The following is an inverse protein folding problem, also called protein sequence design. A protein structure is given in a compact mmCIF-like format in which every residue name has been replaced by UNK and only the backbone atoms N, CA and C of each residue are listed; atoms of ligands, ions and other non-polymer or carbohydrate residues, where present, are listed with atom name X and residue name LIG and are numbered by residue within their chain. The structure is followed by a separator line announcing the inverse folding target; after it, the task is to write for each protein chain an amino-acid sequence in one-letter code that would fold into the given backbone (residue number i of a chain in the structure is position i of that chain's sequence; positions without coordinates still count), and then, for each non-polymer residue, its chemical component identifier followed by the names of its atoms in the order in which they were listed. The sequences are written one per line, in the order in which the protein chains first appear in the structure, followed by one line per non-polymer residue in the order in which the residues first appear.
data_IF_020497010316
#
_entry.id   IF_020497010316
#
_cell.length_a   1.000
_cell.length_b   1.000
_cell.length_c   1.000
_cell.angle_alpha   90.00
_cell.angle_beta   90.00
_cell.angle_gamma   90.00
#
_symmetry.space_group_name_H-M   'P 1'
#
loop_
_entity.id
_entity.type
_entity.pdbx_description
1 polymer ?
#
# COMPACT_ATOMS: atom_id res chain seq x y z
N UNK A 1 -17.35 8.48 19.90
CA UNK A 1 -16.90 7.74 18.86
C UNK A 1 -16.57 9.33 17.71
N UNK A 2 -15.51 8.01 17.09
CA UNK A 2 -14.96 8.97 16.02
C UNK A 2 -15.85 8.87 14.81
N UNK A 3 -15.88 10.20 13.70
CA UNK A 3 -16.49 10.14 12.74
C UNK A 3 -15.62 9.94 11.53
N UNK A 4 -15.48 8.86 10.91
CA UNK A 4 -14.68 8.66 9.79
C UNK A 4 -15.33 8.44 8.29
N UNK A 5 -14.85 9.28 7.38
CA UNK A 5 -15.48 9.29 5.80
C UNK A 5 -14.16 8.65 4.99
N UNK A 6 -14.57 7.26 4.64
CA UNK A 6 -13.38 7.04 3.57
C UNK A 6 -13.96 7.38 2.24
N UNK A 7 -13.17 8.02 1.21
CA UNK A 7 -13.28 8.57 0.12
C UNK A 7 -12.91 7.86 -0.52
N UNK A 8 -13.17 7.15 -1.73
CA UNK A 8 -12.96 6.16 -2.83
C UNK A 8 -14.00 4.69 -2.24
N UNK A 9 -15.17 4.76 -2.31
CA UNK A 9 -16.06 3.93 -2.09
C UNK A 9 -15.79 2.51 -2.50
N UNK A 10 -15.59 1.13 -2.11
CA UNK A 10 -15.65 0.17 -2.74
C UNK A 10 -13.85 0.15 -2.78
N UNK A 11 -12.79 0.62 -2.91
CA UNK A 11 -11.53 0.61 -2.82
C UNK A 11 -11.15 -0.71 -2.16
N UNK A 12 -10.56 -1.55 -2.31
CA UNK A 12 -9.98 -2.87 -1.20
C UNK A 12 -9.89 -2.06 -0.07
N UNK A 13 -8.37 -1.18 -0.11
CA UNK A 13 -8.05 -1.12 1.28
C UNK A 13 -9.18 -0.22 2.58
N UNK A 14 -10.26 0.60 1.48
CA UNK A 14 -11.06 1.44 1.94
C UNK A 14 -12.33 0.15 3.27
N UNK A 15 -12.45 -0.51 2.22
CA UNK A 15 -13.56 -1.66 2.12
C UNK A 15 -12.92 -2.89 3.70
N UNK A 16 -11.51 -3.23 3.60
CA UNK A 16 -11.07 -3.77 4.63
C UNK A 16 -10.46 -2.52 5.56
N UNK A 17 -10.60 -1.76 5.51
CA UNK A 17 -10.26 -0.75 6.88
C UNK A 17 -11.69 -0.74 7.64
N UNK A 18 -12.74 -0.43 6.65
CA UNK A 18 -14.26 -0.28 7.27
C UNK A 18 -14.43 -1.66 8.14
N UNK A 19 -14.30 -2.83 7.49
CA UNK A 19 -14.45 -4.01 8.28
C UNK A 19 -13.95 -4.24 9.38
N UNK A 20 -12.60 -3.73 9.39
CA UNK A 20 -11.83 -3.94 10.29
C UNK A 20 -12.09 -3.38 11.53
N UNK A 21 -12.53 -2.06 11.34
CA UNK A 21 -13.04 -0.83 12.17
C UNK A 21 -14.43 -0.96 13.30
N UNK A 22 -15.31 -1.78 11.99
CA UNK A 22 -16.32 -2.47 12.83
C UNK A 22 -16.46 -3.27 14.09
N UNK A 23 -15.07 -3.84 13.74
CA UNK A 23 -14.83 -4.91 15.23
C UNK A 23 -14.73 -4.05 16.86
N UNK A 24 -15.00 -2.44 16.66
CA UNK A 24 -14.50 -1.73 17.85
C UNK A 24 -15.75 -1.11 17.94
N UNK A 25 -17.18 -1.72 18.05
CA UNK A 25 -18.15 -1.03 18.29
C UNK A 25 -18.37 -0.12 19.57
N UNK A 26 -18.70 0.92 18.71
CA UNK A 26 -19.43 2.58 19.22
C UNK A 26 -18.11 3.15 19.56
N UNK A 27 -17.05 2.87 19.11
CA UNK A 27 -15.55 4.12 18.99
C UNK A 27 -15.40 4.39 17.85
N UNK A 28 -16.06 4.03 16.43
CA UNK A 28 -15.94 4.67 15.25
C UNK A 28 -17.28 4.62 14.12
N UNK A 29 -17.75 5.78 14.03
CA UNK A 29 -18.87 5.58 12.90
C UNK A 29 -17.93 5.81 11.52
N UNK A 30 -18.15 4.52 10.20
CA UNK A 30 -17.81 5.03 8.56
C UNK A 30 -18.39 5.03 7.79
N UNK A 31 -18.73 6.33 7.36
CA UNK A 31 -19.20 6.56 6.05
C UNK A 31 -18.45 6.32 4.71
N UNK A 32 -18.62 6.12 3.50
CA UNK A 32 -18.31 5.59 2.53
C UNK A 32 -18.70 6.39 1.66
N UNK A 33 -17.76 7.38 0.83
CA UNK A 33 -18.15 8.43 -0.43
C UNK A 33 -17.45 7.96 -1.73
N UNK A 34 -18.28 7.39 -2.80
CA UNK A 34 -17.73 7.62 -4.22
C UNK A 34 -17.21 9.09 -4.53
N UNK A 35 -16.02 9.08 -5.29
CA UNK A 35 -15.49 10.06 -5.78
C UNK A 35 -15.60 10.71 -7.46
N UNK A 36 -16.24 9.60 -7.79
CA UNK A 36 -16.51 9.94 -9.53
C UNK A 36 -17.37 10.68 -9.55
N UNK A 37 -16.97 12.06 -10.99
CA UNK A 37 -18.05 12.99 -10.76
C UNK A 37 -17.76 13.71 -9.74
N UNK A 38 -18.67 15.19 -10.12
CA UNK A 38 -18.44 16.04 -9.18
C UNK A 38 -19.16 16.13 -8.02
N UNK A 39 -20.11 15.29 -7.68
CA UNK A 39 -21.23 15.47 -6.87
C UNK A 39 -20.75 14.39 -5.13
N UNK A 40 -19.37 14.88 -5.28
CA UNK A 40 -18.84 15.06 -3.78
C UNK A 40 -18.76 16.32 -3.40
N UNK A 41 -18.26 17.06 -4.51
CA UNK A 41 -18.15 18.77 -4.02
C UNK A 41 -19.51 19.21 -2.94
N UNK A 42 -20.71 18.22 -3.09
CA UNK A 42 -21.81 19.20 -2.38
C UNK A 42 -22.01 18.65 -1.12
N UNK A 43 -21.47 17.43 -0.93
CA UNK A 43 -21.09 16.23 0.19
C UNK A 43 -20.57 17.08 1.21
N UNK A 44 -21.09 17.23 2.65
CA UNK A 44 -20.87 18.26 3.67
C UNK A 44 -19.52 16.95 4.61
N UNK A 45 -18.75 17.80 4.81
CA UNK A 45 -17.05 17.05 5.41
C UNK A 45 -17.48 17.49 7.06
N UNK A 46 -18.14 18.28 7.22
CA UNK A 46 -18.42 19.07 8.95
C UNK A 46 -18.46 18.05 9.92
N UNK A 47 -19.32 17.16 9.64
CA UNK A 47 -19.95 16.17 10.70
C UNK A 47 -18.77 14.95 10.89
N UNK A 48 -17.26 14.75 9.91
CA UNK A 48 -16.63 13.79 10.50
C UNK A 48 -15.55 14.69 10.96
N UNK A 49 -14.72 13.68 11.91
CA UNK A 49 -13.32 14.04 12.66
C UNK A 49 -12.46 13.88 11.84
N UNK A 50 -12.41 12.95 10.63
CA UNK A 50 -11.19 12.21 9.96
C UNK A 50 -11.85 11.71 8.77
N UNK A 51 -10.70 12.06 7.53
CA UNK A 51 -11.04 11.60 5.94
C UNK A 51 -9.72 10.81 5.87
N UNK A 52 -10.23 9.28 5.17
CA UNK A 52 -9.00 8.33 4.93
C UNK A 52 -9.60 8.31 3.38
N UNK A 53 -8.62 9.00 2.28
CA UNK A 53 -8.39 9.11 1.35
C UNK A 53 -7.89 8.00 0.41
N UNK A 54 -8.75 6.86 0.24
CA UNK A 54 -8.05 5.37 -0.25
C UNK A 54 -8.55 5.57 -2.15
N UNK A 55 -9.50 6.87 -2.28
CA UNK A 55 -9.41 7.04 -3.88
C UNK A 55 -8.16 7.31 -4.94
N UNK A 56 -8.14 6.54 -6.08
CA UNK A 56 -7.24 6.26 -6.93
C UNK A 56 -7.04 5.33 -7.97
N UNK A 57 -6.35 5.75 -8.72
CA UNK A 57 -5.97 4.75 -10.04
C UNK A 57 -4.33 4.23 -9.70
N UNK A 58 -4.77 2.88 -10.02
CA UNK A 58 -3.18 1.89 -9.61
C UNK A 58 -2.97 1.10 -11.04
N UNK A 59 -1.76 0.84 -11.26
CA UNK A 59 -1.88 -0.15 -12.51
C UNK A 59 -2.82 -0.19 -14.06
N UNK A 60 -3.27 1.15 -14.40
CA UNK A 60 -4.15 1.38 -15.92
C UNK A 60 -2.81 0.18 -16.84
N UNK A 61 -3.07 -0.74 -17.30
CA UNK A 61 -2.05 -0.61 -18.78
C UNK A 61 -2.11 0.42 -19.82
N UNK A 62 -0.92 0.67 -19.79
CA UNK A 62 -0.90 1.74 -20.81
C UNK A 62 0.40 1.42 -21.35
N UNK A 63 0.77 2.03 -22.84
CA UNK A 63 2.08 2.28 -23.04
C UNK A 63 2.77 3.49 -22.20
N UNK A 64 4.10 3.06 -21.61
CA UNK A 64 4.60 4.32 -20.70
C UNK A 64 4.52 5.39 -21.37
N UNK A 65 4.05 6.46 -22.05
CA UNK A 65 4.81 7.46 -23.10
C UNK A 65 2.58 7.83 -23.11
N UNK A 66 1.81 7.65 -22.93
CA UNK A 66 0.27 8.14 -23.58
C UNK A 66 0.35 9.72 -22.52
N UNK A 67 0.03 10.50 -23.14
CA UNK A 67 0.29 11.99 -22.06
C UNK A 67 -1.61 11.79 -21.58
N UNK A 68 -2.45 11.23 -22.19
CA UNK A 68 -3.77 11.38 -21.52
C UNK A 68 -3.79 10.39 -20.28
N UNK A 69 -2.53 9.10 -20.26
CA UNK A 69 -2.75 8.63 -19.27
C UNK A 69 -2.04 9.55 -17.56
N UNK A 70 -0.75 10.29 -18.02
CA UNK A 70 -0.60 11.30 -17.18
C UNK A 70 -1.45 12.55 -16.78
N UNK A 71 -2.03 12.61 -17.42
CA UNK A 71 -3.38 13.38 -17.04
C UNK A 71 -4.18 13.24 -16.19
N UNK A 72 -4.33 11.95 -16.81
CA UNK A 72 -5.44 10.99 -15.90
C UNK A 72 -4.88 10.61 -14.53
N UNK A 73 -3.79 10.40 -13.98
CA UNK A 73 -3.42 10.03 -13.08
C UNK A 73 -3.02 11.61 -12.18
N UNK A 74 -2.79 12.55 -12.84
CA UNK A 74 -2.60 13.87 -12.11
C UNK A 74 -3.96 14.13 -11.79
N UNK A 75 -4.46 14.24 -12.21
CA UNK A 75 -6.27 14.06 -12.08
C UNK A 75 -7.04 13.89 -10.85
N UNK A 76 -6.64 12.85 -10.91
CA UNK A 76 -7.25 11.27 -9.83
C UNK A 76 -6.17 11.47 -8.52
N UNK A 77 -5.13 11.07 -9.32
CA UNK A 77 -4.29 10.82 -7.74
C UNK A 77 -3.28 12.07 -7.06
N UNK A 78 -3.32 13.18 -7.73
CA UNK A 78 -3.17 14.90 -7.23
C UNK A 78 -4.18 15.07 -7.06
N UNK A 79 -4.82 15.90 -8.00
CA UNK A 79 -5.71 16.85 -7.70
C UNK A 79 -6.83 16.81 -6.97
N UNK A 80 -7.27 15.81 -7.12
CA UNK A 80 -8.40 15.07 -6.20
C UNK A 80 -8.28 15.06 -4.63
N UNK A 81 -7.19 14.21 -4.55
CA UNK A 81 -6.92 14.00 -2.90
C UNK A 81 -6.61 16.12 -2.12
N UNK A 82 -6.05 16.61 -3.11
CA UNK A 82 -5.82 18.05 -2.98
C UNK A 82 -7.16 19.40 -2.46
N UNK A 83 -7.55 18.62 -3.41
CA UNK A 83 -9.05 19.52 -3.86
C UNK A 83 -10.22 18.93 -2.46
N UNK A 84 -10.00 17.53 -2.16
CA UNK A 84 -10.45 16.88 -1.21
C UNK A 84 -10.36 17.89 0.77
N UNK A 85 -8.71 17.75 0.55
CA UNK A 85 -8.35 17.74 1.80
C UNK A 85 -8.68 19.19 1.64
N UNK A 86 -8.48 20.00 0.82
CA UNK A 86 -8.20 21.43 1.12
C UNK A 86 -10.14 22.09 1.43
N UNK A 87 -11.38 21.23 0.99
CA UNK A 87 -12.43 20.95 1.18
C UNK A 87 -12.45 20.75 3.23
N UNK A 88 -11.80 19.53 3.37
CA UNK A 88 -11.64 18.85 4.72
C UNK A 88 -11.44 19.85 6.04
N UNK A 89 -10.25 20.71 5.56
CA UNK A 89 -9.58 21.31 6.14
C UNK A 89 -10.55 22.78 6.41
N UNK A 90 -11.40 23.51 5.49
CA UNK A 90 -11.79 24.41 5.56
C UNK A 90 -13.42 24.27 6.29
N UNK A 91 -14.02 22.83 6.33
CA UNK A 91 -15.32 22.61 7.00
C UNK A 91 -14.71 22.03 8.26
N UNK A 92 -13.44 22.15 9.19
CA UNK A 92 -13.10 21.71 9.75
C UNK A 92 -12.53 20.54 10.74
N UNK A 93 -12.44 19.49 9.53
CA UNK A 93 -12.09 18.15 9.70
C UNK A 93 -10.87 17.86 10.39
N UNK A 94 -10.83 17.45 10.96
CA UNK A 94 -9.31 17.50 11.87
C UNK A 94 -8.07 16.69 11.53
N UNK A 95 -8.16 15.13 10.80
CA UNK A 95 -7.01 14.85 10.45
C UNK A 95 -7.37 14.01 8.56
N UNK A 96 -6.41 14.16 8.23
CA UNK A 96 -6.70 13.86 6.91
C UNK A 96 -5.65 12.48 6.35
N UNK A 97 -6.18 11.35 6.00
CA UNK A 97 -4.88 10.27 6.18
C UNK A 97 -5.36 9.86 4.26
N UNK A 98 -3.88 10.16 3.85
CA UNK A 98 -3.74 9.66 2.44
C UNK A 98 -2.71 8.65 2.07
N UNK A 99 -3.52 7.41 1.42
CA UNK A 99 -3.02 6.52 1.21
C UNK A 99 -2.15 6.56 -0.42
N UNK A 100 -0.84 6.87 -0.31
CA UNK A 100 0.33 6.71 -1.03
C UNK A 100 0.57 5.26 -1.11
N UNK A 101 2.10 5.03 -1.91
CA UNK A 101 3.09 4.44 -1.95
C UNK A 101 4.47 4.16 -1.98
N UNK A 102 4.79 3.03 -1.61
CA UNK A 102 5.93 2.96 -1.88
C UNK A 102 7.23 3.32 -3.40
N UNK A 103 6.29 3.20 -4.64
CA UNK A 103 6.35 3.64 -5.75
C UNK A 103 7.33 5.10 -5.70
N UNK A 104 6.80 5.70 -4.88
CA UNK A 104 7.45 7.29 -4.40
C UNK A 104 8.90 7.04 -4.67
N UNK A 105 9.36 6.21 -4.29
CA UNK A 105 11.22 6.18 -4.13
C UNK A 105 11.48 5.99 -5.71
N UNK A 106 10.82 5.30 -6.49
CA UNK A 106 11.47 4.63 -7.88
C UNK A 106 12.41 3.63 -8.01
N UNK A 107 12.51 3.11 -6.98
CA UNK A 107 13.57 1.87 -6.73
C UNK A 107 12.97 0.56 -7.24
N UNK A 108 14.28 -0.06 -7.85
CA UNK A 108 13.73 -1.33 -7.93
C UNK A 108 15.56 -1.81 -7.45
N UNK A 109 15.14 -3.35 -7.34
CA UNK A 109 16.47 -4.17 -6.90
C UNK A 109 16.92 -4.97 -7.67
N UNK A 110 17.76 -4.83 -8.15
CA UNK A 110 18.83 -6.00 -9.16
C UNK A 110 18.76 -7.48 -8.09
N UNK A 111 18.20 -8.13 -8.87
CA UNK A 111 18.67 -9.21 -8.07
C UNK A 111 20.25 -9.90 -7.36
N UNK A 112 20.45 -10.10 -6.25
CA UNK A 112 21.11 -10.24 -5.53
C UNK A 112 22.03 -8.96 -5.11
N UNK A 113 21.51 -7.64 -5.11
CA UNK A 113 21.65 -6.46 -4.95
C UNK A 113 20.88 -5.90 -4.13
N UNK A 114 20.54 -6.09 -2.33
CA UNK A 114 19.45 -5.37 -2.02
C UNK A 114 19.52 -3.90 -1.91
N UNK A 115 18.09 -3.22 -1.81
CA UNK A 115 17.94 -2.18 -1.73
C UNK A 115 17.40 -1.68 -0.27
N UNK A 116 17.60 -1.16 0.67
CA UNK A 116 17.00 -0.77 1.72
C UNK A 116 16.46 1.14 1.98
N UNK A 117 15.42 1.20 1.98
CA UNK A 117 14.56 2.36 1.99
C UNK A 117 14.88 3.17 3.24
N UNK A 118 15.17 3.74 3.54
CA UNK A 118 15.68 4.62 4.59
C UNK A 118 15.47 6.36 5.11
N UNK A 119 14.90 7.17 5.69
CA UNK A 119 14.57 8.59 6.19
C UNK A 119 15.45 9.01 5.39
N UNK A 120 16.17 8.28 4.44
CA UNK A 120 17.76 9.50 4.05
C UNK A 120 17.09 9.02 2.28
N UNK A 121 16.79 7.89 1.93
CA UNK A 121 15.98 8.05 0.61
C UNK A 121 15.32 8.69 -0.24
N UNK A 122 15.77 9.29 -1.05
CA UNK A 122 15.25 10.46 -2.00
C UNK A 122 14.15 9.79 -3.05
N UNK A 123 13.34 10.98 -2.55
CA UNK A 123 12.03 10.12 -3.49
C UNK A 123 12.26 10.31 -5.32
N UNK A 124 12.02 9.37 -6.04
CA UNK A 124 12.60 9.56 -7.61
C UNK A 124 11.35 8.51 -8.39
N UNK A 125 10.50 9.02 -8.46
CA UNK A 125 9.49 8.38 -8.79
C UNK A 125 9.66 7.77 -10.03
N UNK A 126 9.48 6.77 -11.19
CA UNK A 126 9.96 6.93 -12.56
C UNK A 126 8.50 6.58 -13.32
N UNK A 127 7.63 6.04 -12.37
CA UNK A 127 6.51 5.71 -13.25
C UNK A 127 5.01 6.69 -13.34
N UNK A 128 4.08 6.58 -13.82
CA UNK A 128 2.82 8.23 -13.59
C UNK A 128 2.31 7.84 -12.63
N UNK A 129 2.69 6.72 -11.62
CA UNK A 129 1.26 6.21 -10.68
C UNK A 129 2.35 6.76 -9.36
N UNK A 130 3.50 6.39 -9.59
CA UNK A 130 4.53 7.33 -8.59
C UNK A 130 4.52 8.59 -8.26
N UNK A 131 4.85 9.67 -9.77
CA UNK A 131 5.16 10.57 -9.77
C UNK A 131 3.92 11.42 -9.82
N UNK A 132 2.45 10.89 -9.52
CA UNK A 132 1.29 11.34 -9.53
C UNK A 132 0.74 11.33 -7.82
N UNK A 133 1.04 10.21 -7.19
CA UNK A 133 1.39 10.38 -5.66
C UNK A 133 2.31 11.09 -4.76
N UNK A 134 3.60 10.97 -5.39
CA UNK A 134 4.41 12.17 -4.95
C UNK A 134 4.52 13.76 -5.17
N UNK A 135 3.35 13.82 -6.59
CA UNK A 135 3.38 14.93 -6.15
C UNK A 135 1.94 15.88 -5.26
N UNK A 136 1.01 14.86 -5.03
CA UNK A 136 -0.59 14.76 -3.99
C UNK A 136 0.89 14.89 -2.62
N UNK A 137 1.89 14.33 -1.99
CA UNK A 137 2.44 14.47 -0.73
C UNK A 137 3.19 15.78 -1.07
N UNK A 138 3.82 16.33 -1.94
CA UNK A 138 4.16 17.48 -1.59
C UNK A 138 3.29 18.87 -1.69
N UNK A 139 1.81 18.53 -1.77
CA UNK A 139 1.09 19.53 -1.43
C UNK A 139 0.59 19.40 -0.20
N UNK A 140 0.17 18.11 0.36
CA UNK A 140 -0.25 18.07 1.45
C UNK A 140 -0.15 18.23 2.36
N UNK A 141 1.49 17.77 2.51
CA UNK A 141 2.18 17.76 3.77
C UNK A 141 2.18 19.46 4.17
N UNK A 142 2.71 20.53 3.39
CA UNK A 142 2.60 21.39 3.85
C UNK A 142 0.73 22.15 4.40
N UNK A 143 -0.10 21.03 4.26
CA UNK A 143 -1.19 21.45 4.89
C UNK A 143 -1.54 21.23 6.39
N UNK A 144 -0.98 20.48 6.89
CA UNK A 144 -0.94 19.88 8.45
C UNK A 144 -0.24 21.21 8.84
N UNK A 145 -1.27 21.26 10.15
CA UNK A 145 -0.84 22.18 11.08
C UNK A 145 -1.42 21.54 12.38
N UNK A 146 -1.74 22.51 13.42
CA UNK A 146 -2.48 22.56 14.64
C UNK A 146 -3.72 21.73 14.52
N UNK A 147 -4.78 22.19 13.82
CA UNK A 147 -6.04 21.99 13.53
C UNK A 147 -6.50 20.81 12.72
N UNK A 148 -5.38 20.87 11.80
CA UNK A 148 -5.69 20.09 10.48
C UNK A 148 -4.04 19.34 10.52
N UNK A 149 -4.58 17.90 10.63
CA UNK A 149 -3.50 16.81 10.80
C UNK A 149 -3.63 15.99 9.30
N UNK A 150 -2.11 15.92 8.53
CA UNK A 150 -2.14 14.88 7.57
C UNK A 150 -0.89 13.94 8.09
N UNK A 151 -1.88 12.73 7.45
CA UNK A 151 -0.77 11.80 7.41
C UNK A 151 -0.33 10.87 6.21
N UNK A 152 0.70 10.92 6.00
CA UNK A 152 0.79 10.24 4.60
C UNK A 152 1.12 8.78 4.87
N UNK A 153 0.40 7.62 4.63
CA UNK A 153 0.81 6.27 4.23
C UNK A 153 1.60 5.85 2.65
N UNK A 154 2.56 5.24 3.06
CA UNK A 154 3.49 4.91 1.82
C UNK A 154 3.69 3.12 2.23
N UNK A 155 2.70 2.78 1.72
CA UNK A 155 2.70 0.84 1.83
C UNK A 155 3.09 0.38 0.89
N UNK A 156 4.20 -1.27 0.90
CA UNK A 156 4.41 -1.56 -0.08
C UNK A 156 3.91 -2.56 -0.54
N UNK A 157 3.96 -3.49 -1.05
CA UNK A 157 2.79 -4.58 -1.35
C UNK A 157 1.72 -4.89 -0.16
N UNK A 158 0.64 -4.37 -0.37
CA UNK A 158 -0.38 -4.76 0.19
C UNK A 158 -1.28 -6.20 0.03
N UNK A 159 -1.58 -6.90 1.03
CA UNK A 159 -2.24 -8.28 0.93
C UNK A 159 -2.55 -8.83 1.68
N UNK A 160 -4.06 -9.72 1.16
CA UNK A 160 -5.12 -10.37 1.63
C UNK A 160 -6.29 -10.80 1.06
N UNK A 161 -7.36 -11.60 1.50
CA UNK A 161 -7.78 -11.67 1.42
C UNK A 161 -8.87 -10.63 0.01
N UNK A 162 -8.80 -11.34 -1.31
CA UNK A 162 -9.39 -10.63 -2.54
C UNK A 162 -8.83 -9.43 -3.21
N UNK A 163 -7.66 -9.39 -2.61
CA UNK A 163 -6.36 -8.56 -3.32
C UNK A 163 -5.87 -8.47 -4.35
N UNK A 164 -5.85 -7.46 -5.13
CA UNK A 164 -5.34 -7.36 -6.42
C UNK A 164 -3.64 -7.42 -6.75
N UNK A 165 -3.17 -7.12 -7.94
CA UNK A 165 -1.81 -6.50 -8.31
C UNK A 165 -1.09 -7.88 -7.96
N UNK A 166 0.30 -7.30 -7.30
CA UNK A 166 1.29 -8.63 -7.35
C UNK A 166 0.99 -9.55 -6.80
N UNK A 167 0.26 -10.01 -5.47
CA UNK A 167 0.33 -11.23 -4.70
C UNK A 167 -0.65 -11.88 -5.96
N UNK A 168 -1.54 -11.64 -6.42
CA UNK A 168 -2.21 -12.58 -7.57
C UNK A 168 -1.12 -13.57 -8.30
N UNK A 169 0.33 -12.98 -8.88
CA UNK A 169 0.89 -13.68 -9.33
C UNK A 169 1.86 -14.71 -8.43
N UNK A 170 1.83 -14.40 -7.34
CA UNK A 170 2.40 -15.67 -6.08
C UNK A 170 1.55 -16.30 -6.04
N UNK A 171 -0.05 -16.07 -5.82
CA UNK A 171 -0.92 -17.23 -5.97
C UNK A 171 -1.33 -18.09 -6.89
N UNK A 172 -0.90 -17.43 -8.07
CA UNK A 172 -0.84 -18.28 -9.77
C UNK A 172 0.36 -18.87 -9.64
N UNK A 173 1.50 -18.43 -9.35
CA UNK A 173 2.43 -19.43 -9.58
C UNK A 173 2.63 -20.66 -8.10
N UNK A 174 1.84 -20.80 -6.83
CA UNK A 174 1.85 -21.24 -6.07
C UNK A 174 0.37 -22.48 -6.67
N UNK A 175 -0.11 -22.21 -7.39
CA UNK A 175 -1.22 -22.78 -8.11
C UNK A 175 -1.28 -23.89 -9.19
N UNK A 176 -0.44 -23.54 -10.17
CA UNK A 176 0.34 -24.22 -11.64
C UNK A 176 1.70 -24.84 -11.64
N UNK A 177 2.60 -23.96 -10.61
CA UNK A 177 4.09 -24.59 -10.54
C UNK A 177 4.44 -25.59 -9.49
N UNK A 178 4.54 -27.18 -9.87
CA UNK A 178 4.87 -27.99 -9.05
C UNK A 178 6.39 -27.72 -8.74
N UNK A 179 7.33 -27.05 -8.69
CA UNK A 179 8.59 -26.76 -8.61
C UNK A 179 8.57 -25.26 -8.87
N UNK A 180 9.59 -24.19 -7.97
CA UNK A 180 9.67 -22.97 -7.99
C UNK A 180 11.01 -22.48 -7.64
N UNK A 181 11.88 -21.58 -8.41
CA UNK A 181 13.37 -21.57 -7.79
C UNK A 181 13.69 -20.85 -6.49
N UNK A 182 14.46 -21.02 -5.94
CA UNK A 182 14.63 -21.20 -4.74
C UNK A 182 15.72 -19.72 -4.56
N UNK A 183 15.10 -18.49 -4.19
CA UNK A 183 16.04 -17.18 -4.24
C UNK A 183 15.89 -16.87 -3.19
N UNK A 184 17.15 -16.17 -2.69
CA UNK A 184 17.68 -15.61 -1.17
C UNK A 184 17.33 -13.71 -1.44
N UNK A 185 15.97 -13.76 -1.63
CA UNK A 185 15.73 -12.12 -1.45
C UNK A 185 14.63 -11.42 -0.41
N UNK A 186 14.49 -10.20 0.13
CA UNK A 186 13.99 -10.02 1.11
C UNK A 186 12.98 -8.53 0.71
N UNK A 187 11.84 -8.57 0.75
CA UNK A 187 10.70 -7.21 0.51
C UNK A 187 9.99 -7.24 1.39
N UNK A 188 9.58 -5.82 1.59
CA UNK A 188 8.81 -5.05 2.59
C UNK A 188 7.10 -5.91 1.90
N UNK A 189 6.37 -6.39 2.45
CA UNK A 189 4.96 -6.39 2.24
C UNK A 189 4.35 -6.05 4.10
N UNK A 190 2.75 -5.96 3.47
CA UNK A 190 2.01 -5.67 4.23
C UNK A 190 0.63 -6.32 4.41
N UNK A 191 0.57 -6.87 5.39
CA UNK A 191 -0.71 -7.76 5.31
C UNK A 191 -1.51 -6.72 5.59
N UNK A 192 -3.17 -6.67 5.41
CA UNK A 192 -4.49 -5.50 4.85
C UNK A 192 -4.93 -5.62 6.51
N UNK A 193 -4.93 -6.52 8.18
CA UNK A 193 -5.48 -6.75 9.09
C UNK A 193 -4.20 -5.50 9.40
N UNK A 194 -2.57 -6.11 9.50
CA UNK A 194 -1.90 -4.93 9.78
C UNK A 194 -1.97 -3.52 9.58
N UNK A 195 -2.37 -3.27 8.35
CA UNK A 195 -2.49 -2.11 7.39
C UNK A 195 -3.49 -1.38 8.50
N UNK A 196 -4.54 -2.11 8.41
CA UNK A 196 -5.84 -1.35 8.83
C UNK A 196 -5.77 -1.13 10.79
N UNK A 197 -4.98 -2.04 11.59
CA UNK A 197 -4.33 -1.87 12.64
C UNK A 197 -3.65 -0.40 12.48
N UNK A 198 -2.79 -0.39 12.00
CA UNK A 198 -2.26 0.91 11.85
C UNK A 198 -2.87 2.47 11.76
N UNK A 199 -3.43 2.56 10.46
CA UNK A 199 -4.65 3.13 10.25
C UNK A 199 -5.24 3.42 11.20
N UNK A 200 -6.05 2.65 12.28
CA UNK A 200 -6.47 2.96 13.69
C UNK A 200 -5.82 3.56 14.45
N UNK A 201 -4.65 3.15 15.28
CA UNK A 201 -3.77 4.02 15.87
C UNK A 201 -3.60 5.62 15.74
N UNK A 202 -3.15 5.51 14.25
CA UNK A 202 -3.04 6.88 13.60
C UNK A 202 -4.31 7.80 13.85
N UNK A 203 -5.31 7.26 13.71
CA UNK A 203 -6.61 7.87 14.04
C UNK A 203 -6.86 8.19 15.48
N UNK A 204 -6.29 7.13 16.07
CA UNK A 204 -6.73 7.76 17.30
C UNK A 204 -5.76 8.29 18.06
N UNK A 205 -4.62 8.65 17.68
CA UNK A 205 -3.58 9.58 17.87
C UNK A 205 -3.35 10.66 17.80
N UNK A 206 -4.52 10.73 16.56
CA UNK A 206 -4.63 12.02 15.88
C UNK A 206 -3.05 12.44 15.37
N UNK A 207 -2.52 11.13 14.38
CA UNK A 207 -0.94 11.35 13.82
C UNK A 207 -1.00 12.42 12.89
N UNK A 208 0.40 12.94 12.28
CA UNK A 208 0.95 13.10 11.49
C UNK A 208 2.28 13.24 10.66
N UNK A 209 2.43 13.13 9.47
CA UNK A 209 3.68 12.57 9.11
C UNK A 209 3.51 11.38 7.95
N UNK A 210 4.97 10.83 7.57
CA UNK A 210 4.86 9.99 6.98
C UNK A 210 5.15 8.54 7.65
N UNK A 211 4.43 8.09 7.46
CA UNK A 211 4.43 6.30 7.31
C UNK A 211 4.71 5.12 6.24
N UNK A 212 5.18 4.72 6.62
CA UNK A 212 5.80 3.62 5.80
C UNK A 212 5.28 1.76 6.61
N UNK A 213 4.54 1.25 6.68
CA UNK A 213 3.91 0.08 6.73
C UNK A 213 4.84 -0.86 6.10
N UNK A 214 5.27 -2.08 7.04
CA UNK A 214 5.67 -3.13 6.85
C UNK A 214 4.84 -3.96 7.99
N UNK A 215 4.96 -5.63 7.49
CA UNK A 215 4.75 -6.32 8.54
C UNK A 215 6.03 -6.88 9.43
N UNK A 216 6.30 -7.31 10.43
CA UNK A 216 7.77 -7.58 11.59
C UNK A 216 9.02 -8.29 10.59
N UNK A 217 7.86 -9.23 9.36
CA UNK A 217 8.92 -9.98 8.53
C UNK A 217 9.32 -9.81 7.36
N UNK A 218 10.60 -9.79 7.16
CA UNK A 218 10.82 -9.46 5.06
C UNK A 218 10.31 -10.94 4.87
N UNK A 219 9.57 -10.76 3.66
CA UNK A 219 9.04 -11.35 2.81
C UNK A 219 10.21 -12.18 1.95
N UNK A 220 10.39 -13.57 1.50
CA UNK A 220 10.94 -13.97 0.35
C UNK A 220 10.08 -14.33 -0.19
N UNK A 221 10.08 -14.16 -1.69
CA UNK A 221 9.42 -14.50 -2.68
C UNK A 221 9.54 -16.05 -3.02
N UNK A 222 10.41 -16.61 -3.14
CA UNK A 222 10.04 -18.54 -2.86
C UNK A 222 8.98 -18.88 -1.91
N UNK A 223 9.93 -18.81 -0.80
CA UNK A 223 8.99 -18.92 0.61
C UNK A 223 7.37 -18.68 0.52
N UNK A 224 7.19 -17.23 0.21
CA UNK A 224 5.97 -17.52 0.01
C UNK A 224 5.20 -17.89 -0.71
N UNK A 225 5.09 -18.24 -2.11
CA UNK A 225 4.95 -19.14 -2.73
C UNK A 225 4.63 -20.32 -2.63
N UNK A 226 5.84 -21.16 -1.45
CA UNK A 226 5.59 -22.80 -1.07
C UNK A 226 4.77 -22.54 0.06
N UNK A 227 4.05 -20.98 0.67
CA UNK A 227 3.60 -20.93 1.80
C UNK A 227 2.22 -20.75 1.51
N UNK A 228 1.56 -20.04 0.44
CA UNK A 228 0.57 -20.46 -0.34
C UNK A 228 0.23 -21.22 -0.74
N UNK A 229 1.17 -22.30 -1.42
CA UNK A 229 0.75 -23.60 -1.91
C UNK A 229 0.09 -24.50 -0.65
N UNK A 230 0.97 -23.87 0.23
CA UNK A 230 0.75 -24.92 1.72
C UNK A 230 -0.60 -24.70 2.12
N UNK A 231 -0.71 -23.06 2.15
CA UNK A 231 -2.37 -23.35 2.61
C UNK A 231 -3.55 -23.84 1.77
N UNK A 232 -3.18 -23.77 0.90
CA UNK A 232 -4.05 -24.56 -0.65
C UNK A 232 -4.17 -26.13 -0.17
N UNK A 233 -2.80 -26.44 0.41
CA UNK A 233 -3.22 -27.75 0.67
C UNK A 233 -2.30 -28.66 -0.28
N UNK A 234 -1.58 -27.75 -1.28
CA UNK A 234 -0.71 -28.03 -2.13
C UNK A 234 0.93 -27.88 -1.68
N UNK A 235 1.86 -28.50 -2.37
CA UNK A 235 2.97 -28.44 -2.35
C UNK A 235 3.95 -27.93 -3.69
N UNK A 236 4.72 -27.06 -3.62
CA UNK A 236 5.99 -26.57 -4.60
C UNK A 236 6.96 -26.71 -3.96
N UNK A 237 7.63 -27.28 -4.64
CA UNK A 237 9.32 -27.97 -4.08
C UNK A 237 10.05 -26.14 -4.66
N UNK A 238 11.09 -26.28 -3.16
CA UNK A 238 11.92 -25.06 -4.11
C UNK A 238 13.30 -25.66 -4.00
N UNK A 239 13.69 -25.56 -5.47
CA UNK A 239 14.94 -25.52 -6.62
C UNK A 239 16.01 -24.64 -6.04
N UNK A 240 17.46 -24.71 -5.92
CA UNK A 240 18.26 -24.09 -5.68
C UNK A 240 19.08 -24.20 -6.97
N UNK A 241 20.28 -23.31 -7.24
CA UNK A 241 21.22 -23.56 -8.10
C UNK A 241 21.22 -22.93 -9.57
N UNK A 242 19.76 -22.19 -9.86
CA UNK A 242 19.04 -21.08 -11.08
C UNK A 242 19.29 -19.81 -10.80
N UNK A 243 19.68 -19.12 -9.40
CA UNK A 243 20.13 -17.49 -8.93
C UNK A 243 20.85 -16.85 -10.22
N UNK A 244 21.98 -17.63 -10.66
CA UNK A 244 22.68 -17.21 -11.96
C UNK A 244 22.13 -17.01 -13.12
N UNK A 245 20.77 -17.94 -13.63
CA UNK A 245 20.18 -18.11 -14.89
C UNK A 245 19.15 -16.57 -14.51
N UNK A 246 18.66 -16.49 -12.91
CA UNK A 246 17.86 -15.55 -13.02
C UNK A 246 17.97 -13.87 -13.28
N UNK A 247 19.96 -13.94 -12.74
CA UNK A 247 20.30 -12.79 -12.84
C UNK A 247 20.46 -12.10 -13.81
N UNK A 248 21.07 -13.12 -14.80
CA UNK A 248 21.57 -12.93 -16.63
C UNK A 248 19.80 -12.68 -17.09
N UNK A 249 18.52 -13.33 -16.85
CA UNK A 249 17.69 -13.24 -17.26
C UNK A 249 16.75 -11.60 -16.84
N UNK A 250 17.15 -11.48 -15.43
CA UNK A 250 16.62 -10.23 -14.92
C UNK A 250 17.46 -8.92 -15.95
N UNK A 251 18.94 -9.12 -16.28
CA UNK A 251 19.44 -8.03 -16.81
C UNK A 251 18.55 -7.46 -18.32
N UNK A 252 17.65 -8.47 -19.03
CA UNK A 252 17.14 -8.29 -20.40
C UNK A 252 15.47 -8.58 -19.58
N UNK A 253 14.52 -8.98 -18.76
CA UNK A 253 13.49 -8.91 -18.28
C UNK A 253 13.18 -8.46 -17.00
N UNK A 254 13.00 -6.83 -16.91
CA UNK A 254 12.78 -6.30 -15.62
C UNK A 254 11.63 -6.61 -14.54
N UNK A 255 10.86 -7.22 -15.21
CA UNK A 255 9.63 -8.33 -13.97
C UNK A 255 10.67 -9.40 -13.33
N UNK A 256 11.22 -9.84 -13.56
CA UNK A 256 12.48 -10.68 -12.89
C UNK A 256 13.12 -9.71 -11.65
N UNK A 257 13.86 -9.09 -11.74
CA UNK A 257 13.94 -8.15 -10.73
C UNK A 257 13.39 -7.40 -9.66
N UNK A 258 11.77 -7.24 -10.42
CA UNK A 258 10.45 -6.87 -9.66
C UNK A 258 9.83 -7.96 -9.07
N UNK A 259 10.21 -9.18 -9.37
CA UNK A 259 9.57 -10.54 -8.43
C UNK A 259 10.85 -11.05 -7.39
N UNK A 260 11.95 -11.00 -7.55
CA UNK A 260 12.98 -11.68 -6.92
C UNK A 260 14.07 -10.78 -6.46
N UNK A 261 13.97 -9.38 -6.79
CA UNK A 261 15.01 -8.35 -5.91
C UNK A 261 14.67 -8.15 -4.35
N UNK A 262 15.20 -7.65 -4.16
CA UNK A 262 15.43 -7.41 -2.78
C UNK A 262 15.32 -5.73 -2.30
N UNK A 263 14.01 -5.71 -2.30
CA UNK A 263 13.55 -4.16 -1.51
C UNK A 263 12.89 -3.94 -0.79
N UNK A 264 13.46 -3.25 0.85
CA UNK A 264 12.46 -3.21 1.83
C UNK A 264 12.90 -2.21 2.61
N UNK A 265 11.81 -2.27 3.16
CA UNK A 265 11.88 -0.47 4.54
C UNK A 265 12.68 -1.02 5.73
N UNK A 266 13.47 -0.21 5.63
CA UNK A 266 14.33 -0.09 7.48
C UNK A 266 13.21 -0.30 8.23
N UNK A 267 13.48 -1.18 9.32
CA UNK A 267 12.49 -1.50 10.62
C UNK A 267 12.15 -0.01 11.76
N UNK A 268 13.22 0.48 11.55
CA UNK A 268 12.77 2.05 12.16
C UNK A 268 11.81 2.93 11.60
N UNK A 269 11.91 2.48 10.06
CA UNK A 269 11.11 3.72 9.38
C UNK A 269 9.58 3.14 9.25
N UNK A 270 9.39 1.81 9.73
CA UNK A 270 8.42 1.41 9.83
C UNK A 270 7.37 1.16 11.12
N UNK A 271 8.72 1.32 12.28
CA UNK A 271 8.02 1.00 13.62
C UNK A 271 7.15 2.42 13.87
N UNK A 272 5.78 1.78 14.68
CA UNK A 272 5.01 2.76 15.55
C UNK A 272 4.26 2.50 16.28
N UNK A 273 3.84 3.27 17.58
CA UNK A 273 3.36 2.87 18.41
C UNK A 273 4.41 1.77 19.57
N UNK A 274 3.33 0.28 19.69
CA UNK A 274 3.84 -0.28 20.52
C UNK A 274 3.41 -1.62 19.39
N UNK A 275 3.37 -1.55 17.87
CA UNK A 275 3.61 -2.53 17.08
C UNK A 275 1.95 -2.54 16.90
N UNK A 276 1.85 -2.58 14.89
CA UNK A 276 0.39 -2.53 14.92
C UNK A 276 0.60 -4.02 14.04
N UNK A 277 1.20 -5.13 14.02
CA UNK A 277 1.30 -6.52 13.42
C UNK A 277 0.57 -7.01 14.43
N UNK A 278 -0.82 -7.26 14.03
CA UNK A 278 -1.93 -8.42 14.76
C UNK A 278 -1.89 -9.49 14.06
N UNK A 279 -1.09 -10.04 13.30
CA UNK A 279 -1.09 -11.48 12.92
C UNK A 279 0.60 -10.82 12.17
N UNK A 280 1.30 -12.32 12.36
CA UNK A 280 2.54 -12.83 11.61
C UNK A 280 2.25 -13.30 10.25
N UNK A 281 3.23 -13.38 9.74
CA UNK A 281 3.23 -13.61 8.08
C UNK A 281 2.34 -14.84 8.02
N UNK A 282 2.80 -15.89 8.56
CA UNK A 282 2.04 -17.27 8.35
C UNK A 282 0.79 -17.11 8.71
N UNK A 283 0.36 -16.66 9.46
CA UNK A 283 -1.40 -16.59 9.74
C UNK A 283 -2.01 -15.90 9.02
N UNK A 284 -1.44 -14.69 8.47
CA UNK A 284 -1.80 -13.47 7.33
C UNK A 284 -1.65 -14.27 6.05
N UNK A 285 -0.86 -15.28 5.85
CA UNK A 285 -0.91 -16.33 4.21
C UNK A 285 -2.07 -17.36 4.78
N UNK A 286 -2.11 -17.51 5.76
CA UNK A 286 -3.11 -18.67 6.03
C UNK A 286 -4.77 -18.11 5.35
N UNK A 287 -5.18 -17.06 6.28
CA UNK A 287 -5.92 -16.18 6.10
C UNK A 287 -6.59 -15.64 4.67
N UNK A 288 -5.19 -15.22 4.26
CA UNK A 288 -5.37 -14.85 2.83
C UNK A 288 -5.98 -16.18 1.61
N UNK A 289 -5.61 -17.24 2.02
CA UNK A 289 -5.71 -18.29 1.01
C UNK A 289 -7.12 -19.01 1.65
N UNK A 290 -7.28 -18.85 2.38
CA UNK A 290 -8.95 -19.47 3.67
C UNK A 290 -10.21 -18.37 3.38
#
# INVERSE_FOLDING_TARGET
MKRILITGAGSYIGTQVKAYLARFPGQYAVSERNMHGEGWTETSFRDYDVILHTAGIVHRESTKQDPAFETLYTQVNTDLPVCVAEKAKAEGVKQFLFLSTQSVYGLTAPLGKPVMITKDTPLNPVDHYGRSKAAAEAKLLPMSDASFRVAILRPPIVYGKGCKGNYRALQSFASQLPVFPLVQNQRSMVYIENLAELIRQLIDDGAAGIFCPQNDEYTNTSRMVADIARAKGRRVMLVGGFTWALKLLGSFVPAVNKAFGSLCYDRQLSAYGSGYCVKTLAESIVETET
#
